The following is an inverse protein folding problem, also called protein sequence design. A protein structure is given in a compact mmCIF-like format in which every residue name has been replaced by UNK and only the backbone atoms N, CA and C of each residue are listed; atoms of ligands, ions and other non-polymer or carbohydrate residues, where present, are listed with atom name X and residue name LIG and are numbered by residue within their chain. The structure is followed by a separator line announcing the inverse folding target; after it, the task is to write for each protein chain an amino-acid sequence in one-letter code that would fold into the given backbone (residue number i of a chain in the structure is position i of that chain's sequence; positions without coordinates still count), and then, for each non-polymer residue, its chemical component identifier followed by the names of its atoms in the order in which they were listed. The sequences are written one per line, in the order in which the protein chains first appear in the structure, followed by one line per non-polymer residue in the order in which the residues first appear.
data_IF_399258955453
#
_entry.id   IF_399258955453
#
_cell.length_a   1.000
_cell.length_b   1.000
_cell.length_c   1.000
_cell.angle_alpha   90.00
_cell.angle_beta   90.00
_cell.angle_gamma   90.00
#
_symmetry.space_group_name_H-M   'P 1'
#
loop_
_entity.id
_entity.type
_entity.pdbx_description
1 polymer ?
#
# COMPACT_ATOMS: atom_id res chain seq x y z
N UNK A 1 40.20 38.22 -49.46
CA UNK A 1 40.14 38.28 -47.82
C UNK A 1 39.22 39.47 -47.05
N UNK A 2 38.33 38.79 -46.93
CA UNK A 2 37.21 39.79 -46.17
C UNK A 2 36.02 38.45 -45.56
N UNK A 3 35.92 37.64 -45.07
CA UNK A 3 34.89 36.95 -44.45
C UNK A 3 33.89 37.59 -43.54
N UNK A 4 32.63 37.67 -44.28
CA UNK A 4 31.87 38.66 -42.96
C UNK A 4 30.68 37.69 -43.08
N UNK A 5 30.53 37.01 -42.11
CA UNK A 5 28.74 35.95 -42.02
C UNK A 5 28.72 36.45 -40.44
N UNK A 6 27.62 37.22 -40.79
CA UNK A 6 26.71 37.45 -39.41
C UNK A 6 25.49 36.28 -39.58
N UNK A 7 25.25 35.51 -38.58
CA UNK A 7 24.18 34.35 -38.64
C UNK A 7 24.20 34.53 -37.32
N UNK A 8 23.40 35.42 -36.86
CA UNK A 8 22.51 34.97 -35.35
C UNK A 8 20.97 34.64 -35.41
N UNK A 9 20.54 33.19 -34.62
CA UNK A 9 19.47 33.11 -34.83
C UNK A 9 18.58 32.07 -35.16
N UNK A 10 18.65 30.12 -34.36
CA UNK A 10 17.73 30.02 -34.09
C UNK A 10 17.86 29.23 -32.99
N UNK A 11 17.24 29.95 -31.95
CA UNK A 11 16.88 29.02 -30.47
C UNK A 11 15.38 28.52 -30.91
N UNK A 12 15.21 27.29 -29.94
CA UNK A 12 14.16 26.91 -29.42
C UNK A 12 13.52 25.42 -30.77
N UNK A 13 14.45 24.13 -30.42
CA UNK A 13 13.54 22.70 -30.14
C UNK A 13 14.43 21.91 -28.96
N UNK A 14 14.05 22.40 -27.89
CA UNK A 14 12.76 21.56 -26.84
C UNK A 14 13.27 20.14 -26.87
N UNK A 15 13.39 19.98 -24.97
CA UNK A 15 13.49 18.56 -24.51
C UNK A 15 12.93 16.90 -25.32
N UNK A 16 14.00 16.47 -25.45
CA UNK A 16 13.43 14.97 -25.50
C UNK A 16 14.17 14.42 -23.91
N UNK A 17 13.77 15.01 -22.93
CA UNK A 17 13.61 13.84 -21.50
C UNK A 17 13.60 12.40 -22.17
N UNK A 18 14.15 11.24 -22.41
CA UNK A 18 13.48 9.89 -22.97
C UNK A 18 13.17 9.86 -21.09
N UNK A 19 11.80 9.80 -20.85
CA UNK A 19 10.89 8.92 -20.01
C UNK A 19 12.09 7.54 -20.25
N UNK A 20 12.86 6.96 -19.59
CA UNK A 20 13.43 5.52 -19.43
C UNK A 20 12.14 4.90 -18.74
N UNK A 21 12.35 4.18 -19.08
CA UNK A 21 11.02 3.01 -17.95
C UNK A 21 11.78 2.85 -16.71
N UNK A 22 10.71 3.98 -16.36
CA UNK A 22 11.50 4.57 -14.82
C UNK A 22 11.22 3.00 -13.41
N UNK A 23 12.29 3.05 -13.07
CA UNK A 23 12.54 2.52 -11.71
C UNK A 23 11.23 3.19 -10.89
N UNK A 24 10.73 1.96 -10.30
CA UNK A 24 8.99 2.00 -9.98
C UNK A 24 9.24 3.00 -8.71
N UNK A 25 8.24 4.21 -8.58
CA UNK A 25 8.16 5.73 -7.88
C UNK A 25 6.97 4.94 -6.79
N UNK A 26 7.71 4.30 -5.58
CA UNK A 26 6.89 3.94 -4.24
C UNK A 26 6.17 5.22 -3.83
N UNK A 27 4.87 5.40 -3.10
CA UNK A 27 3.85 5.93 -2.39
C UNK A 27 3.43 5.13 -1.36
N UNK A 28 3.52 6.12 -0.14
CA UNK A 28 2.87 5.11 0.86
C UNK A 28 1.34 5.56 1.57
N UNK A 29 0.39 5.34 1.47
CA UNK A 29 -1.35 5.53 2.00
C UNK A 29 -1.37 5.24 3.17
N UNK A 30 -1.77 5.92 4.28
CA UNK A 30 -1.77 5.57 5.43
C UNK A 30 -3.65 5.18 5.69
N UNK A 31 -3.88 4.47 6.39
CA UNK A 31 -4.93 4.01 6.46
C UNK A 31 -5.63 4.26 7.74
N UNK A 32 -6.25 5.19 7.60
CA UNK A 32 -6.62 6.23 8.70
C UNK A 32 -8.33 5.55 9.39
N UNK A 33 -8.23 5.60 10.13
CA UNK A 33 -8.30 5.79 11.64
C UNK A 33 -7.19 4.67 11.96
N UNK A 34 -6.80 4.29 12.59
CA UNK A 34 -6.12 3.04 13.21
C UNK A 34 -7.00 1.91 13.34
N UNK A 35 -6.85 0.53 12.73
CA UNK A 35 -7.64 -0.60 13.29
C UNK A 35 -8.09 -1.02 14.26
N UNK A 36 -9.33 -1.01 14.98
CA UNK A 36 -9.47 -2.12 16.49
C UNK A 36 -10.37 -3.26 16.21
N UNK A 37 -10.14 -4.15 16.48
CA UNK A 37 -10.95 -5.20 16.28
C UNK A 37 -10.69 -6.56 17.11
N UNK A 38 -10.97 -7.36 16.87
CA UNK A 38 -11.12 -9.16 17.57
C UNK A 38 -10.40 -10.22 17.63
N UNK A 39 -9.70 -11.08 17.90
CA UNK A 39 -8.81 -12.13 17.38
C UNK A 39 -9.54 -13.25 18.29
N UNK A 40 -9.47 -14.02 17.86
CA UNK A 40 -9.68 -15.47 18.58
C UNK A 40 -9.25 -16.01 19.79
N UNK A 41 -9.41 -16.47 20.80
CA UNK A 41 -8.56 -16.75 22.07
C UNK A 41 -9.16 -17.95 23.03
N UNK A 42 -8.00 -18.53 23.40
CA UNK A 42 -8.65 -19.91 24.21
C UNK A 42 -9.58 -19.18 25.84
N UNK A 43 -11.00 -19.39 25.26
CA UNK A 43 -11.99 -19.55 26.40
C UNK A 43 -13.06 -18.24 26.04
N UNK A 44 -13.58 -17.94 26.76
CA UNK A 44 -14.34 -17.04 26.85
C UNK A 44 -14.60 -15.72 26.62
N UNK A 45 -13.24 -15.19 26.46
CA UNK A 45 -12.91 -13.99 26.24
C UNK A 45 -12.53 -13.42 25.22
N UNK A 46 -12.53 -12.33 24.49
CA UNK A 46 -12.40 -11.62 23.25
C UNK A 46 -10.61 -11.13 23.94
N UNK A 47 -9.73 -11.33 22.46
CA UNK A 47 -8.72 -10.81 22.76
C UNK A 47 -8.75 -9.50 21.68
N UNK A 48 -8.34 -8.12 22.04
CA UNK A 48 -8.06 -7.06 21.06
C UNK A 48 -6.84 -6.53 20.33
N UNK A 49 -7.38 -5.92 19.40
CA UNK A 49 -5.74 -6.03 18.34
C UNK A 49 -5.60 -4.72 18.37
N UNK A 50 -5.27 -3.85 18.24
CA UNK A 50 -5.01 -2.33 17.52
C UNK A 50 -4.21 -2.42 16.60
N UNK A 51 -4.05 -1.65 15.13
CA UNK A 51 -2.90 -2.29 14.06
C UNK A 51 -3.08 -0.79 13.57
N UNK A 52 -1.90 -0.21 13.22
CA UNK A 52 -1.95 0.74 12.04
C UNK A 52 -1.14 0.41 11.03
N UNK A 53 -1.97 0.86 9.48
CA UNK A 53 -0.99 0.03 8.25
C UNK A 53 -1.06 1.40 7.66
N UNK A 54 0.35 0.71 6.90
CA UNK A 54 0.37 1.79 5.86
C UNK A 54 0.22 0.99 4.12
N UNK A 55 0.20 1.15 3.30
CA UNK A 55 -0.11 0.32 1.81
C UNK A 55 0.75 0.89 1.40
N UNK A 56 1.48 -0.10 0.24
CA UNK A 56 2.99 0.94 -0.50
C UNK A 56 2.14 0.54 -1.65
N UNK A 57 2.35 1.10 -2.65
CA UNK A 57 1.84 1.19 -4.20
C UNK A 57 3.52 1.53 -5.00
N UNK A 58 3.13 1.16 -6.16
CA UNK A 58 4.88 1.32 -6.99
C UNK A 58 4.64 2.77 -7.79
N UNK A 59 2.83 2.94 -7.71
CA UNK A 59 2.78 4.19 -8.72
C UNK A 59 2.07 5.56 -8.01
N UNK A 60 2.56 6.29 -7.53
CA UNK A 60 1.52 7.50 -6.72
C UNK A 60 -0.28 7.77 -7.29
N UNK A 61 0.02 7.53 -8.78
CA UNK A 61 -1.36 7.85 -9.43
C UNK A 61 -2.66 6.68 -8.41
N UNK A 62 -2.19 5.66 -7.90
CA UNK A 62 -3.09 5.11 -7.33
C UNK A 62 -3.27 5.42 -5.32
N UNK A 63 -2.85 6.24 -5.26
CA UNK A 63 -3.17 6.51 -4.02
C UNK A 63 -4.32 6.88 -3.73
N UNK A 64 -5.30 7.80 -4.40
CA UNK A 64 -6.45 8.17 -4.55
C UNK A 64 -7.70 6.91 -5.02
N UNK A 65 -7.42 6.05 -5.95
CA UNK A 65 -8.09 4.51 -5.57
C UNK A 65 -8.06 3.93 -4.44
N UNK A 66 -6.74 3.83 -3.30
CA UNK A 66 -7.26 3.41 -2.38
C UNK A 66 -7.19 4.27 -1.60
N UNK A 67 -7.64 5.89 -1.44
CA UNK A 67 -8.40 6.03 -0.30
C UNK A 67 -10.20 6.08 -0.49
N UNK A 68 -10.09 6.20 -1.62
CA UNK A 68 -11.65 5.22 -2.48
C UNK A 68 -11.48 4.14 -1.65
N UNK A 69 -11.49 3.30 -2.21
CA UNK A 69 -11.38 1.78 -2.01
C UNK A 69 -11.28 1.50 -0.52
N UNK A 70 -10.96 2.79 0.23
CA UNK A 70 -10.44 2.66 2.11
C UNK A 70 -11.21 1.64 3.13
N UNK A 71 -12.68 1.65 2.77
CA UNK A 71 -13.65 1.15 3.43
C UNK A 71 -13.65 -0.54 3.24
N UNK A 72 -13.87 -1.39 1.85
CA UNK A 72 -13.04 -1.89 1.75
C UNK A 72 -11.62 -2.97 2.07
N UNK A 73 -10.94 -2.17 1.94
CA UNK A 73 -9.48 -2.49 2.13
C UNK A 73 -9.43 -2.69 4.07
N UNK A 74 -10.06 -1.95 4.68
CA UNK A 74 -10.37 -1.99 5.74
C UNK A 74 -11.40 -2.80 6.21
N UNK A 75 -12.10 -3.23 5.58
CA UNK A 75 -13.10 -4.34 6.29
C UNK A 75 -12.16 -5.93 5.74
N UNK A 76 -11.94 -5.72 4.80
CA UNK A 76 -11.04 -7.49 4.62
C UNK A 76 -9.47 -7.57 5.39
N UNK A 77 -8.89 -6.43 5.68
CA UNK A 77 -8.03 -6.66 7.47
C UNK A 77 -9.02 -6.82 8.41
N UNK A 78 -9.90 -6.22 8.58
CA UNK A 78 -10.77 -6.35 9.60
C UNK A 78 -11.17 -7.69 10.03
N UNK A 79 -11.63 -8.66 9.22
CA UNK A 79 -12.17 -9.95 8.62
C UNK A 79 -11.23 -10.90 8.79
N UNK A 80 -9.78 -10.72 8.42
CA UNK A 80 -8.70 -11.32 8.58
C UNK A 80 -7.96 -11.10 9.82
N UNK A 81 -7.94 -10.52 10.37
CA UNK A 81 -7.60 -10.29 11.75
C UNK A 81 -8.29 -10.87 13.02
N UNK A 82 -9.85 -10.82 12.71
CA UNK A 82 -11.11 -11.42 13.39
C UNK A 82 -11.24 -13.17 13.58
N UNK A 83 -10.05 -13.50 12.27
CA UNK A 83 -10.32 -15.18 12.07
C UNK A 83 -8.68 -15.67 12.93
N UNK A 84 -7.47 -14.86 13.20
CA UNK A 84 -6.37 -15.03 13.82
C UNK A 84 -6.58 -15.43 15.45
N UNK A 85 -5.80 -16.63 15.40
CA UNK A 85 -5.53 -17.35 16.87
C UNK A 85 -4.79 -16.56 17.63
N UNK A 86 -5.05 -16.49 18.94
CA UNK A 86 -3.88 -15.53 20.02
C UNK A 86 -2.74 -15.99 19.64
N UNK A 87 -2.00 -17.13 19.73
CA UNK A 87 -0.79 -17.80 19.47
C UNK A 87 -0.39 -17.17 17.83
N UNK A 88 -0.65 -16.99 16.52
CA UNK A 88 -0.50 -16.17 15.56
C UNK A 88 -0.52 -14.52 15.99
N UNK A 89 -1.39 -14.06 16.78
CA UNK A 89 -1.39 -12.55 16.92
C UNK A 89 -0.44 -12.19 17.85
N UNK A 90 0.00 -13.40 18.60
CA UNK A 90 1.51 -12.30 19.56
C UNK A 90 2.77 -13.59 19.30
N UNK A 91 2.99 -14.21 17.81
CA UNK A 91 3.96 -14.63 17.67
C UNK A 91 4.78 -13.32 16.75
N UNK A 92 5.88 -13.63 16.40
CA UNK A 92 6.70 -13.16 15.29
C UNK A 92 6.61 -12.77 14.02
N UNK A 93 6.36 -14.30 13.89
CA UNK A 93 5.98 -15.23 12.58
C UNK A 93 4.52 -15.41 12.24
N UNK A 94 3.59 -15.46 12.90
CA UNK A 94 2.34 -15.02 12.91
C UNK A 94 1.78 -13.95 12.33
N UNK A 95 2.40 -12.70 13.14
CA UNK A 95 2.13 -11.21 12.75
C UNK A 95 3.14 -10.87 11.10
N UNK A 96 3.66 -11.98 10.80
CA UNK A 96 4.61 -11.42 9.36
C UNK A 96 3.47 -12.56 8.64
N UNK A 97 3.49 -13.83 8.87
CA UNK A 97 1.99 -14.18 8.19
C UNK A 97 0.51 -13.90 8.03
N UNK A 98 0.05 -12.84 9.26
CA UNK A 98 -1.16 -12.13 9.37
C UNK A 98 -0.92 -11.30 8.15
N UNK A 99 0.16 -10.57 7.97
CA UNK A 99 1.00 -9.38 7.52
C UNK A 99 0.43 -9.66 5.65
N UNK A 100 1.19 -10.86 5.65
CA UNK A 100 1.33 -11.36 4.02
C UNK A 100 -0.21 -12.01 3.78
N UNK A 101 -0.88 -12.31 4.41
CA UNK A 101 -2.58 -12.59 4.36
C UNK A 101 -3.05 -11.48 4.40
N UNK A 102 -3.21 -10.95 4.72
CA UNK A 102 -3.65 -8.93 4.37
C UNK A 102 -3.33 -8.22 3.05
N UNK A 103 -2.01 -8.61 2.71
CA UNK A 103 -1.96 -7.98 1.55
C UNK A 103 -2.39 -8.95 0.02
N UNK A 104 -2.30 -10.25 0.71
CA UNK A 104 -2.69 -11.15 -0.44
C UNK A 104 -4.26 -11.03 -0.65
N UNK A 105 -5.29 -11.26 -0.07
CA UNK A 105 -6.37 -10.91 0.55
C UNK A 105 -6.96 -9.62 -0.28
N UNK A 106 -6.11 -8.43 0.31
CA UNK A 106 -6.59 -6.86 0.03
C UNK A 106 -6.32 -6.52 -1.62
N UNK A 107 -5.22 -7.19 -1.92
CA UNK A 107 -5.18 -7.54 -3.52
C UNK A 107 -6.15 -8.16 -4.31
N UNK A 108 -6.26 -9.29 -4.23
CA UNK A 108 -7.78 -10.09 -4.52
C UNK A 108 -8.89 -9.06 -4.71
N UNK A 109 -9.38 -8.95 -3.54
CA UNK A 109 -10.30 -7.86 -3.75
C UNK A 109 -10.72 -6.52 -4.27
N UNK A 110 -9.47 -5.68 -4.26
CA UNK A 110 -9.50 -4.74 -5.19
C UNK A 110 -9.32 -5.57 -6.62
N UNK A 111 -9.11 -6.18 -6.81
CA UNK A 111 -8.50 -6.91 -8.14
C UNK A 111 -9.62 -7.03 -8.69
N UNK A 112 -10.97 -7.69 -7.60
CA UNK A 112 -12.25 -8.50 -8.28
C UNK A 112 -12.76 -6.88 -8.36
N UNK A 113 -12.52 -5.83 -7.96
CA UNK A 113 -13.45 -4.45 -7.96
C UNK A 113 -13.18 -3.57 -9.08
N UNK A 114 -11.58 -3.70 -9.07
CA UNK A 114 -11.34 -2.76 -10.42
C UNK A 114 -10.41 -3.31 -11.23
N UNK A 115 -10.14 -4.50 -11.68
CA UNK A 115 -9.61 -5.31 -12.62
C UNK A 115 -7.81 -5.16 -12.95
N UNK A 116 -7.33 -4.75 -11.55
CA UNK A 116 -6.02 -4.15 -11.27
C UNK A 116 -5.77 -4.70 -10.30
N UNK A 117 -4.38 -5.23 -9.87
CA UNK A 117 -3.30 -5.15 -8.34
C UNK A 117 -2.93 -4.51 -8.38
N UNK A 118 -3.05 -3.71 -7.09
CA UNK A 118 -2.28 -2.24 -6.46
C UNK A 118 -1.25 -1.94 -5.70
N UNK A 119 -1.65 -3.27 -4.63
CA UNK A 119 -0.68 -2.98 -3.87
C UNK A 119 1.07 -3.96 -3.52
N UNK A 120 1.54 -3.22 -3.83
CA UNK A 120 3.03 -3.88 -3.57
C UNK A 120 3.22 -4.44 -2.68
N UNK A 121 2.80 -3.82 -0.97
CA UNK A 121 3.40 -3.88 -0.20
C UNK A 121 2.49 -3.67 0.90
N UNK A 122 1.88 -4.09 2.37
CA UNK A 122 1.31 -3.85 3.45
C UNK A 122 2.10 -3.68 4.73
N UNK A 123 2.32 -3.04 5.30
CA UNK A 123 2.83 -2.59 6.45
C UNK A 123 2.22 -2.52 7.52
N UNK A 124 2.40 -3.03 8.75
CA UNK A 124 2.14 -3.20 9.96
C UNK A 124 3.06 -1.83 10.84
N UNK A 125 2.93 -0.37 10.97
CA UNK A 125 3.62 0.23 12.10
C UNK A 125 3.23 0.71 13.00
N UNK A 126 2.56 0.29 13.65
CA UNK A 126 1.76 -0.31 15.06
C UNK A 126 1.20 -1.37 15.11
N UNK A 127 1.38 -2.18 16.33
CA UNK A 127 1.06 -3.68 16.32
C UNK A 127 0.32 -3.81 17.84
N UNK A 128 -0.23 -3.16 18.50
CA UNK A 128 -0.75 -3.54 19.80
C UNK A 128 -1.80 -4.68 20.09
N UNK A 129 -1.58 -5.49 20.98
CA UNK A 129 -2.68 -6.40 21.52
C UNK A 129 -2.91 -6.32 22.84
N UNK A 130 -4.16 -6.91 23.44
CA UNK A 130 -4.19 -7.05 24.93
C UNK A 130 -4.94 -8.79 25.16
#
# INVERSE_FOLDING_TARGET
MVVLSVLFWLSAAVHAQEEGEGNPKYSYFSLEPEITTNYVTEGRRLGFIKVKVELMVDNPKLVSELEYHSPLIRDVIIETLNQQTATQIKSLSGRETIRKTCLEKVNEHLLAETNRRMLTDLLFTKYLYQ
#
